data_IF_898258449494
#
_entry.id   IF_898258449494
#
_cell.length_a   1.000
_cell.length_b   1.000
_cell.length_c   1.000
_cell.angle_alpha   90.00
_cell.angle_beta   90.00
_cell.angle_gamma   90.00
#
_symmetry.space_group_name_H-M   'P 1'
#
loop_
_entity.id
_entity.type
_entity.pdbx_description
1 polymer ?
#
# COMPACT_ATOMS: atom_id res chain seq x y z
N UNK A 1 -25.27 4.56 -0.71
CA UNK A 1 -24.29 3.81 0.42
C UNK A 1 -22.38 3.93 0.15
N UNK A 2 -22.11 4.12 0.72
CA UNK A 2 -20.77 4.28 0.54
C UNK A 2 -19.94 3.40 1.10
N UNK A 3 -19.18 2.24 0.48
CA UNK A 3 -18.43 1.38 0.31
C UNK A 3 -17.17 1.80 1.37
N UNK A 4 -16.74 1.31 2.37
CA UNK A 4 -15.32 1.26 2.75
C UNK A 4 -14.65 0.50 1.55
N UNK A 5 -14.00 1.13 1.06
CA UNK A 5 -12.23 0.70 0.24
C UNK A 5 -11.51 -0.34 1.06
N UNK A 6 -11.29 -1.43 1.49
CA UNK A 6 -9.99 -1.98 2.30
C UNK A 6 -8.38 -1.87 1.50
N UNK A 7 -8.20 -0.94 2.67
CA UNK A 7 -6.68 -0.42 2.33
C UNK A 7 -5.83 -1.03 2.16
N UNK A 8 -5.09 -1.54 0.75
CA UNK A 8 -4.05 -1.71 0.43
C UNK A 8 -4.05 -0.40 -0.91
N UNK A 9 -3.14 0.33 -0.47
CA UNK A 9 -2.52 1.83 -1.03
C UNK A 9 -3.58 2.13 -2.18
N UNK A 10 -4.56 2.59 -1.79
CA UNK A 10 -5.91 3.34 -2.08
C UNK A 10 -6.27 4.56 -1.62
N UNK A 11 -5.73 5.69 -1.85
CA UNK A 11 -6.00 7.19 -1.88
C UNK A 11 -7.82 7.07 -1.87
N UNK A 12 -8.37 7.03 -0.58
CA UNK A 12 -9.85 7.44 -0.65
C UNK A 12 -10.22 8.47 -1.64
N UNK A 13 -10.56 9.04 -2.76
CA UNK A 13 -10.73 10.46 -2.78
C UNK A 13 -12.03 10.88 -2.20
N UNK A 14 -12.38 11.26 -1.18
CA UNK A 14 -13.70 11.65 -0.82
C UNK A 14 -14.34 12.84 -1.05
N UNK A 15 -14.93 12.86 -2.26
CA UNK A 15 -15.64 14.09 -2.93
C UNK A 15 -16.59 14.62 -1.53
N UNK A 16 -16.02 16.26 -1.19
CA UNK A 16 -17.02 17.28 -0.27
C UNK A 16 -17.00 18.46 -1.62
N UNK A 17 -17.86 18.98 -1.86
CA UNK A 17 -17.78 20.01 -2.76
C UNK A 17 -17.65 21.49 -1.43
N UNK A 18 -16.78 22.37 -1.72
CA UNK A 18 -16.43 23.55 -2.04
C UNK A 18 -15.62 24.25 -1.57
N UNK A 19 -15.40 25.35 -2.33
CA UNK A 19 -14.45 26.59 -2.72
C UNK A 19 -12.92 26.15 -2.52
N UNK A 20 -11.86 26.19 -3.38
CA UNK A 20 -10.45 26.74 -3.14
C UNK A 20 -9.72 25.96 -2.18
N UNK A 21 -9.86 24.70 -1.50
CA UNK A 21 -9.39 24.07 -0.47
C UNK A 21 -8.42 22.94 -0.68
N UNK A 22 -7.01 22.91 -0.40
CA UNK A 22 -6.47 21.54 -0.18
C UNK A 22 -7.03 21.36 0.76
N UNK A 23 -7.30 19.93 0.95
CA UNK A 23 -8.07 18.98 1.54
C UNK A 23 -6.94 18.14 2.17
N UNK A 24 -6.66 17.93 3.90
CA UNK A 24 -5.13 17.64 4.41
C UNK A 24 -6.68 16.28 4.96
N UNK A 25 -6.20 15.12 5.03
CA UNK A 25 -6.42 13.91 5.58
C UNK A 25 -5.04 13.09 6.34
N UNK A 26 -5.40 12.02 7.30
CA UNK A 26 -4.04 11.53 8.12
C UNK A 26 -4.71 10.04 8.12
N UNK A 27 -3.67 9.20 8.85
CA UNK A 27 -4.09 8.14 9.14
C UNK A 27 -2.93 7.52 10.09
N UNK A 28 -3.40 6.56 11.23
CA UNK A 28 -2.63 5.68 12.17
C UNK A 28 -3.25 4.27 11.94
N UNK A 29 -2.55 3.15 11.81
CA UNK A 29 -2.35 2.03 11.93
C UNK A 29 -1.31 1.43 12.74
N UNK A 30 -2.21 0.12 13.72
CA UNK A 30 -1.00 -1.06 14.10
C UNK A 30 -1.42 -2.24 13.08
N UNK A 31 -0.51 -3.27 13.17
CA UNK A 31 -0.43 -4.78 12.44
C UNK A 31 -0.11 -5.49 13.26
N UNK A 32 -0.15 -6.74 13.25
CA UNK A 32 0.77 -7.51 13.81
C UNK A 32 1.57 -8.03 13.12
N UNK A 33 1.82 -7.47 11.58
CA UNK A 33 2.92 -7.64 10.99
C UNK A 33 2.88 -6.48 9.63
N UNK A 34 3.31 -6.32 9.18
CA UNK A 34 3.64 -5.20 8.14
C UNK A 34 4.30 -6.07 6.80
N UNK A 35 3.37 -6.33 5.72
CA UNK A 35 3.79 -6.66 4.37
C UNK A 35 3.72 -6.23 3.25
N UNK A 36 4.89 -6.27 2.17
CA UNK A 36 4.78 -5.32 1.26
C UNK A 36 4.78 -6.46 0.11
N UNK A 37 3.95 -6.38 -0.99
CA UNK A 37 4.05 -7.24 -2.29
C UNK A 37 4.25 -8.68 -1.79
N UNK A 38 3.61 -9.32 -0.54
CA UNK A 38 4.06 -10.55 0.26
C UNK A 38 5.53 -11.06 0.71
N UNK A 39 5.91 -9.77 1.04
CA UNK A 39 7.47 -9.89 1.49
C UNK A 39 7.27 -9.10 2.97
N UNK A 40 7.72 -9.76 4.22
CA UNK A 40 7.21 -9.34 5.81
C UNK A 40 8.80 -8.13 5.83
N UNK A 41 8.38 -6.66 6.22
CA UNK A 41 8.90 -5.82 6.55
C UNK A 41 9.21 -5.80 7.61
N UNK A 42 8.44 -5.76 8.74
CA UNK A 42 8.85 -5.35 10.06
C UNK A 42 9.01 -6.81 11.43
N UNK A 43 8.99 -8.37 10.58
CA UNK A 43 9.29 -9.23 11.49
C UNK A 43 8.38 -9.37 12.85
N UNK A 44 7.46 -8.43 12.48
CA UNK A 44 6.35 -8.64 13.54
C UNK A 44 5.38 -7.62 14.23
N UNK A 45 5.26 -6.72 15.08
CA UNK A 45 4.03 -5.77 15.25
C UNK A 45 4.99 -4.67 14.70
N UNK A 46 4.13 -3.40 13.71
CA UNK A 46 4.23 -2.64 13.11
C UNK A 46 3.15 -1.53 13.04
N UNK A 47 3.64 -0.54 13.50
CA UNK A 47 3.10 0.77 13.45
C UNK A 47 3.61 1.87 12.22
N UNK A 48 2.42 2.11 11.70
CA UNK A 48 2.20 3.10 10.21
C UNK A 48 1.33 4.02 10.25
N UNK A 49 1.37 4.66 9.52
CA UNK A 49 0.13 6.35 9.25
C UNK A 49 1.15 7.40 8.20
N UNK A 50 0.59 8.13 7.90
CA UNK A 50 0.43 9.62 6.81
C UNK A 50 -0.18 9.88 6.97
N UNK A 51 0.04 11.58 6.78
CA UNK A 51 -0.93 12.20 5.79
C UNK A 51 -1.13 12.37 4.34
N UNK A 52 -1.90 12.97 3.70
CA UNK A 52 -2.83 13.02 2.62
C UNK A 52 -2.63 14.09 2.17
N UNK A 53 -2.19 15.35 1.30
CA UNK A 53 -3.21 16.69 0.68
C UNK A 53 -3.27 16.21 -0.73
N UNK A 54 -4.73 16.42 -1.00
CA UNK A 54 -5.31 16.51 -2.05
C UNK A 54 -5.77 18.09 -2.45
N UNK A 55 -5.83 18.24 -4.03
CA UNK A 55 -6.49 18.91 -4.73
C UNK A 55 -7.87 19.02 -5.59
N UNK A 56 -8.33 20.31 -5.59
CA UNK A 56 -9.30 19.80 -6.74
C UNK A 56 -9.10 19.42 -7.93
N UNK A 57 -7.99 19.29 -8.55
CA UNK A 57 -7.87 19.18 -9.66
C UNK A 57 -7.64 18.00 -9.84
N UNK A 58 -7.58 17.14 -9.14
CA UNK A 58 -7.21 15.73 -8.70
C UNK A 58 -5.43 15.74 -8.58
N UNK A 59 -4.75 16.71 -8.41
CA UNK A 59 -3.73 16.22 -7.85
C UNK A 59 -3.13 16.05 -6.43
N UNK A 60 -2.48 15.35 -5.98
CA UNK A 60 -2.39 14.85 -4.92
C UNK A 60 -0.64 14.62 -4.59
N UNK A 61 -0.46 14.93 -3.46
CA UNK A 61 0.92 14.67 -2.61
C UNK A 61 0.51 14.39 -0.74
N UNK A 62 1.73 13.12 -0.49
CA UNK A 62 1.23 12.83 0.56
C UNK A 62 2.99 11.99 1.09
N UNK A 63 2.82 11.61 2.09
CA UNK A 63 3.81 11.29 3.11
C UNK A 63 3.70 10.15 3.88
N UNK A 64 4.22 8.69 3.78
CA UNK A 64 3.77 7.59 4.64
C UNK A 64 5.01 7.27 5.57
N UNK A 65 4.69 6.17 6.40
CA UNK A 65 5.82 5.91 7.34
C UNK A 65 5.58 4.66 8.09
N UNK A 66 6.07 3.84 8.74
CA UNK A 66 6.10 2.26 9.02
C UNK A 66 7.60 1.91 9.76
N UNK A 67 7.47 1.18 10.81
CA UNK A 67 8.16 0.59 12.05
C UNK A 67 8.91 -0.75 10.45
N UNK A 68 9.94 -0.76 10.48
CA UNK A 68 10.59 -1.81 9.64
C UNK A 68 11.30 -3.10 10.51
N UNK A 69 11.71 -4.29 10.60
CA UNK A 69 12.66 -5.05 11.13
C UNK A 69 13.67 -5.43 10.09
N UNK A 70 13.87 -4.95 8.62
CA UNK A 70 15.37 -5.40 8.36
C UNK A 70 16.23 -4.42 7.95
N UNK A 71 16.92 -4.90 7.84
CA UNK A 71 18.70 -4.38 8.29
C UNK A 71 19.01 -4.37 9.36
N UNK A 72 20.47 -4.03 9.97
CA UNK A 72 20.90 -3.71 10.85
C UNK A 72 21.74 -1.97 10.44
N UNK A 73 21.81 -1.46 11.54
CA UNK A 73 22.73 -0.26 11.92
C UNK A 73 24.09 -0.95 12.20
N UNK A 74 25.00 0.38 12.60
CA UNK A 74 26.72 -0.03 12.31
C UNK A 74 26.88 -0.55 13.76
N UNK A 75 25.94 -0.44 14.66
CA UNK A 75 26.13 -1.33 15.75
C UNK A 75 25.26 -2.83 16.10
N UNK A 76 24.89 -2.81 14.77
CA UNK A 76 24.16 -4.45 14.70
C UNK A 76 23.09 -4.59 15.62
N UNK A 77 22.05 -2.91 15.99
CA UNK A 77 20.56 -2.87 15.80
C UNK A 77 19.62 -3.41 14.92
N UNK A 78 19.05 -4.12 14.83
CA UNK A 78 17.87 -4.10 13.61
C UNK A 78 16.78 -3.18 13.52
N UNK A 79 15.73 -3.12 13.19
CA UNK A 79 14.90 -2.16 13.27
C UNK A 79 15.00 -0.99 12.60
N UNK A 80 14.38 0.00 12.45
CA UNK A 80 14.13 1.07 11.49
C UNK A 80 12.75 1.84 11.18
N UNK A 81 13.30 2.59 10.05
CA UNK A 81 11.73 3.65 9.87
C UNK A 81 12.12 3.47 8.27
N UNK A 82 10.77 3.09 7.74
CA UNK A 82 10.54 3.28 6.11
C UNK A 82 9.44 5.02 6.40
N UNK A 83 9.93 6.10 5.29
CA UNK A 83 9.61 6.88 4.97
C UNK A 83 9.27 6.90 3.68
N UNK A 84 8.00 7.43 3.08
CA UNK A 84 7.96 7.08 2.06
C UNK A 84 7.56 8.92 1.72
N UNK A 85 7.25 9.33 0.57
CA UNK A 85 6.93 10.40 -0.17
C UNK A 85 6.14 10.22 -1.62
N UNK A 86 5.06 10.69 -1.70
CA UNK A 86 4.72 10.41 -3.10
C UNK A 86 3.56 11.62 -3.49
N UNK A 87 3.65 11.74 -5.03
CA UNK A 87 2.75 12.86 -5.79
C UNK A 87 2.21 11.92 -6.77
N UNK A 88 1.02 13.16 -7.15
CA UNK A 88 0.00 11.86 -8.24
C UNK A 88 -0.71 13.07 -8.51
N UNK A 89 -1.55 12.25 -9.54
CA UNK A 89 -2.79 12.94 -10.20
C UNK A 89 -3.61 11.80 -10.48
N UNK A 90 -4.96 11.99 -9.83
CA UNK A 90 -6.06 11.08 -9.84
C UNK A 90 -7.42 11.72 -10.08
N UNK A 91 -8.39 10.79 -11.19
CA UNK A 91 -9.53 11.69 -11.37
C UNK A 91 -10.93 10.23 -11.83
N UNK A 92 -11.95 10.26 -11.76
CA UNK A 92 -12.75 9.69 -12.66
C UNK A 92 -13.24 9.74 -14.01
N UNK A 93 -13.49 8.74 -14.98
CA UNK A 93 -13.66 8.90 -16.06
C UNK A 93 -14.99 8.78 -16.53
N UNK A 94 -15.36 8.07 -16.11
CA UNK A 94 -16.99 8.39 -15.65
C UNK A 94 -17.63 7.54 -14.20
N UNK A 95 -18.20 7.51 -14.08
CA UNK A 95 -19.13 7.08 -13.04
C UNK A 95 -18.39 5.25 -12.08
N UNK A 96 -18.32 4.79 -13.19
CA UNK A 96 -17.89 3.23 -12.92
C UNK A 96 -16.33 3.62 -13.12
N UNK A 97 -15.26 4.07 -13.79
CA UNK A 97 -14.37 4.70 -13.75
C UNK A 97 -13.58 5.31 -13.41
N UNK A 98 -12.12 4.88 -12.99
CA UNK A 98 -10.76 6.15 -12.26
C UNK A 98 -10.28 5.49 -13.01
N UNK A 99 -8.90 6.83 -12.11
CA UNK A 99 -7.58 6.42 -12.82
C UNK A 99 -6.77 6.96 -11.96
N UNK A 100 -5.33 6.81 -11.57
CA UNK A 100 -4.51 7.00 -10.95
C UNK A 100 -3.44 7.06 -11.73
N UNK A 101 -2.08 7.98 -11.23
CA UNK A 101 -0.69 7.96 -11.58
C UNK A 101 0.15 8.66 -10.83
N UNK A 102 0.68 8.26 -10.36
CA UNK A 102 2.00 8.91 -9.35
C UNK A 102 3.09 8.46 -9.66
N UNK A 103 3.89 8.86 -8.34
CA UNK A 103 5.40 7.89 -8.12
C UNK A 103 5.75 8.29 -6.90
N UNK A 104 6.49 7.59 -6.07
CA UNK A 104 6.72 7.49 -5.28
C UNK A 104 7.69 7.28 -4.88
N UNK A 105 8.45 8.12 -3.80
CA UNK A 105 10.06 7.47 -3.47
C UNK A 105 9.90 6.93 -1.88
N UNK A 106 10.87 5.64 -1.64
CA UNK A 106 10.60 4.96 -0.60
C UNK A 106 12.27 5.17 -0.13
N UNK A 107 12.10 5.64 1.10
CA UNK A 107 13.33 6.46 1.84
C UNK A 107 13.64 5.37 3.42
N UNK A 108 14.78 5.17 4.03
CA UNK A 108 15.13 4.29 5.07
C UNK A 108 15.98 4.98 5.70
N UNK A 109 15.51 6.35 6.57
CA UNK A 109 16.90 7.23 7.10
C UNK A 109 17.22 7.02 8.35
N UNK A 110 16.92 5.70 8.83
CA UNK A 110 17.19 4.92 10.08
C UNK A 110 18.33 3.31 9.97
N UNK A 111 18.54 3.28 8.54
CA UNK A 111 18.48 1.96 8.14
C UNK A 111 19.76 2.43 7.50
N UNK A 112 21.26 2.21 7.53
CA UNK A 112 22.50 2.64 6.72
C UNK A 112 22.70 1.37 5.97
N UNK A 113 22.38 -0.02 5.65
CA UNK A 113 22.33 -0.82 5.16
C UNK A 113 20.96 -0.99 3.99
N UNK A 114 19.89 -0.28 3.97
CA UNK A 114 18.84 -0.29 3.09
C UNK A 114 18.81 1.19 1.98
N UNK A 115 18.87 0.28 0.86
CA UNK A 115 19.19 1.34 -0.34
C UNK A 115 17.49 2.33 -1.06
N UNK A 116 17.52 3.80 -0.67
CA UNK A 116 16.56 4.25 -0.98
C UNK A 116 15.89 3.53 -2.64
N UNK A 117 14.42 3.59 -2.55
CA UNK A 117 14.21 3.62 -4.30
C UNK A 117 13.01 4.48 -4.66
N UNK A 118 12.49 4.20 -6.06
CA UNK A 118 11.72 5.01 -6.64
C UNK A 118 11.11 4.01 -7.52
N UNK A 119 9.54 4.65 -7.78
CA UNK A 119 8.40 3.68 -8.42
C UNK A 119 7.53 4.86 -9.41
N UNK A 120 7.39 4.70 -10.42
CA UNK A 120 6.53 5.18 -11.17
C UNK A 120 5.26 3.88 -10.83
N UNK A 121 4.03 4.60 -10.43
CA UNK A 121 3.11 3.78 -10.33
C UNK A 121 1.60 4.16 -11.38
N UNK A 122 0.95 3.33 -11.69
CA UNK A 122 -0.69 3.56 -12.39
C UNK A 122 -1.83 2.84 -12.45
N UNK A 123 -3.37 3.24 -12.11
CA UNK A 123 -4.08 1.82 -11.95
C UNK A 123 -5.07 2.63 -12.48
N UNK A 124 -6.21 1.89 -12.92
CA UNK A 124 -7.75 2.26 -13.56
C UNK A 124 -8.35 1.09 -12.71
N UNK A 125 -9.22 2.02 -12.08
CA UNK A 125 -10.75 1.11 -11.39
C UNK A 125 -12.01 0.79 -11.86
N UNK A 126 -12.84 -0.41 -12.56
CA UNK A 126 -13.76 -0.24 -13.13
C UNK A 126 -14.66 -0.97 -12.18
N UNK A 127 -15.83 -0.30 -11.39
CA UNK A 127 -16.82 -0.85 -9.85
C UNK A 127 -15.46 -1.23 -9.47
N UNK A 128 -15.75 -2.21 -9.05
CA UNK A 128 -15.53 -3.18 -7.70
C UNK A 128 -13.91 -3.86 -8.35
N UNK A 129 -13.50 -3.36 -9.32
CA UNK A 129 -12.08 -4.17 -10.08
C UNK A 129 -11.56 -3.17 -10.02
N UNK A 130 -9.92 -2.90 -9.68
CA UNK A 130 -8.75 -2.51 -9.67
C UNK A 130 -7.51 -3.44 -10.54
N UNK A 131 -7.05 -2.92 -11.34
CA UNK A 131 -5.79 -3.11 -12.38
C UNK A 131 -4.85 -1.91 -12.39
N UNK A 132 -3.53 -2.80 -11.76
CA UNK A 132 -2.44 -1.60 -11.52
C UNK A 132 -1.14 -2.23 -12.25
N UNK A 133 -0.17 -0.94 -12.36
CA UNK A 133 1.26 -1.33 -12.10
C UNK A 133 2.26 -0.38 -11.05
N UNK A 134 3.75 -0.50 -11.01
CA UNK A 134 4.19 0.04 -10.48
C UNK A 134 5.44 -0.63 -11.04
N UNK A 135 6.36 0.34 -11.89
CA UNK A 135 7.84 0.16 -11.93
C UNK A 135 9.24 1.24 -11.75
N UNK A 136 10.24 0.29 -11.45
CA UNK A 136 11.57 0.96 -11.16
C UNK A 136 12.61 0.91 -12.10
N UNK A 137 12.96 1.70 -12.07
CA UNK A 137 14.79 1.65 -13.54
C UNK A 137 15.90 0.82 -12.46
N UNK A 138 15.79 0.99 -10.77
CA UNK A 138 16.79 1.01 -9.99
C UNK A 138 16.16 0.00 -8.78
N UNK A 139 15.58 -0.67 -8.86
CA UNK A 139 15.21 -1.39 -7.53
C UNK A 139 15.57 -1.72 -6.30
N UNK A 140 15.03 -1.54 -5.39
CA UNK A 140 16.08 -1.54 -3.45
C UNK A 140 17.34 -2.70 -3.61
N UNK A 141 18.11 -1.79 -2.96
CA UNK A 141 19.49 -2.35 -3.34
C UNK A 141 20.42 -2.60 -4.47
N UNK A 142 20.04 -1.38 -5.58
CA UNK A 142 20.52 -1.48 -7.06
C UNK A 142 20.17 -3.01 -7.75
N UNK A 143 19.18 -3.34 -7.35
CA UNK A 143 18.99 -4.80 -8.37
C UNK A 143 18.85 -5.15 -9.59
N UNK A 144 18.63 -3.61 -10.61
CA UNK A 144 18.43 -3.23 -11.61
C UNK A 144 16.71 -2.90 -11.94
N UNK A 145 16.14 -3.05 -13.07
CA UNK A 145 14.65 -2.88 -13.19
C UNK A 145 13.82 -3.84 -12.82
N UNK A 146 12.46 -3.45 -12.19
CA UNK A 146 11.39 -4.06 -11.40
C UNK A 146 9.95 -3.57 -12.26
N UNK A 147 9.13 -4.49 -12.53
CA UNK A 147 7.73 -3.83 -12.64
C UNK A 147 6.48 -5.12 -12.08
N UNK A 148 6.21 -4.19 -11.58
CA UNK A 148 5.23 -5.17 -10.98
C UNK A 148 3.89 -5.16 -11.32
N UNK A 149 2.55 -5.75 -11.81
CA UNK A 149 1.54 -5.64 -12.09
C UNK A 149 0.43 -6.07 -11.31
N UNK A 150 -0.88 -5.87 -10.80
CA UNK A 150 -1.64 -6.28 -10.00
C UNK A 150 -3.13 -6.16 -10.29
N UNK A 151 -4.12 -7.14 -9.40
CA UNK A 151 -5.43 -6.82 -9.73
C UNK A 151 -5.86 -7.19 -8.34
N UNK A 152 -6.85 -6.48 -8.48
CA UNK A 152 -7.39 -6.24 -6.72
C UNK A 152 -9.15 -6.26 -6.88
N UNK A 153 -9.47 -6.80 -6.10
CA UNK A 153 -11.30 -6.90 -6.56
C UNK A 153 -12.10 -6.98 -4.72
N UNK A 154 -13.18 -6.48 -4.85
CA UNK A 154 -13.27 -5.79 -3.32
C UNK A 154 -14.77 -5.97 -3.75
N UNK A 155 -15.51 -6.57 -2.75
CA UNK A 155 -16.82 -6.96 -2.42
C UNK A 155 -17.79 -6.72 -1.21
N UNK A 156 -18.78 -6.40 -1.36
CA UNK A 156 -19.48 -6.59 0.40
C UNK A 156 -20.45 -7.91 0.55
N UNK A 157 -20.04 -8.36 1.43
CA UNK A 157 -20.02 -9.83 1.98
C UNK A 157 -21.51 -9.02 2.81
N UNK A 158 -21.84 -8.83 3.85
CA UNK A 158 -22.79 -8.18 4.50
C UNK A 158 -22.64 -6.32 4.47
N UNK A 159 -24.01 -5.71 5.34
CA UNK A 159 -23.79 -4.21 5.45
C UNK A 159 -22.60 -3.79 6.52
N UNK A 160 -22.17 -4.72 7.38
CA UNK A 160 -20.62 -4.23 7.84
C UNK A 160 -19.44 -5.40 7.63
N UNK A 161 -19.59 -6.45 6.77
CA UNK A 161 -18.22 -6.29 6.55
C UNK A 161 -18.26 -6.49 4.85
N UNK A 162 -16.48 -6.80 4.40
CA UNK A 162 -16.63 -6.81 2.96
C UNK A 162 -15.33 -7.66 2.67
N UNK A 163 -15.34 -8.48 1.69
CA UNK A 163 -14.03 -9.65 1.32
C UNK A 163 -13.23 -8.55 0.32
N UNK A 164 -11.90 -8.48 0.37
CA UNK A 164 -10.53 -8.05 -0.48
C UNK A 164 -10.10 -9.20 -1.10
N UNK A 165 -9.54 -9.48 -2.44
CA UNK A 165 -9.00 -10.37 -3.06
C UNK A 165 -7.84 -9.61 -3.97
N UNK A 166 -6.70 -9.68 -3.67
CA UNK A 166 -5.34 -9.27 -4.46
C UNK A 166 -4.71 -10.15 -5.16
N UNK A 167 -3.90 -10.08 -6.33
CA UNK A 167 -3.55 -10.86 -7.14
C UNK A 167 -2.21 -10.18 -7.48
N UNK A 168 -0.91 -10.02 -7.48
CA UNK A 168 0.10 -9.50 -8.43
C UNK A 168 0.98 -10.25 -8.34
N UNK A 169 1.95 -9.93 -9.13
CA UNK A 169 2.97 -10.67 -9.90
C UNK A 169 4.17 -9.32 -10.50
N UNK A 170 5.49 -9.98 -10.11
CA UNK A 170 6.70 -8.66 -10.92
C UNK A 170 7.44 -9.71 -11.78
N UNK A 171 8.25 -9.12 -12.85
CA UNK A 171 9.34 -9.09 -13.60
C UNK A 171 10.10 -7.81 -13.10
N UNK A 172 11.84 -8.69 -13.08
CA UNK A 172 12.49 -8.07 -12.24
C UNK A 172 14.12 -8.56 -13.06
N UNK A 173 14.73 -7.60 -12.94
CA UNK A 173 16.17 -7.95 -13.89
C UNK A 173 16.84 -9.00 -13.02
N UNK A 174 16.70 -9.36 -11.56
CA UNK A 174 17.21 -10.04 -10.54
C UNK A 174 15.80 -11.07 -10.28
N UNK A 175 16.14 -12.00 -11.06
CA UNK A 175 14.93 -13.78 -10.65
C UNK A 175 14.58 -13.62 -9.34
N UNK A 176 15.67 -13.29 -8.24
CA UNK A 176 15.03 -13.79 -6.88
C UNK A 176 13.61 -12.59 -6.97
N UNK A 177 13.83 -11.68 -7.10
CA UNK A 177 12.30 -10.81 -7.35
C UNK A 177 11.67 -10.92 -8.00
N UNK A 178 11.76 -11.96 -8.86
CA UNK A 178 9.83 -12.30 -9.69
C UNK A 178 9.75 -13.55 -8.92
N UNK A 179 7.88 -13.24 -8.81
CA UNK A 179 7.13 -14.13 -7.96
C UNK A 179 6.11 -13.08 -8.08
N UNK A 180 4.40 -14.17 -7.87
CA UNK A 180 3.80 -13.87 -7.24
C UNK A 180 3.09 -13.57 -5.37
N UNK A 181 2.72 -12.75 -5.32
CA UNK A 181 1.46 -12.60 -4.28
C UNK A 181 -0.10 -13.00 -4.61
N UNK A 182 -0.34 -13.17 -3.13
CA UNK A 182 -2.10 -13.01 -3.09
C UNK A 182 -2.62 -12.70 -1.88
N UNK A 183 -3.58 -12.29 -2.33
CA UNK A 183 -4.05 -12.26 -0.40
C UNK A 183 -5.61 -12.28 -0.42
N UNK A 184 -5.83 -12.64 0.83
CA UNK A 184 -7.54 -12.70 0.73
C UNK A 184 -7.99 -11.69 2.21
N UNK A 185 -8.74 -10.40 1.95
CA UNK A 185 -8.76 -10.00 3.27
C UNK A 185 -10.61 -10.11 3.72
N UNK A 186 -10.41 -9.86 5.17
CA UNK A 186 -12.31 -9.31 5.94
C UNK A 186 -12.30 -8.31 6.74
N UNK A 187 -12.78 -7.07 5.98
CA UNK A 187 -12.95 -6.03 6.64
C UNK A 187 -13.81 -5.82 7.00
N UNK A 188 -13.76 -4.98 8.23
CA UNK A 188 -15.32 -4.15 9.00
C UNK A 188 -14.96 -2.94 9.75
N UNK A 189 -15.66 -1.95 9.74
CA UNK A 189 -15.41 -0.79 10.83
C UNK A 189 -16.47 -1.19 11.84
N UNK A 190 -15.91 -0.83 13.46
CA UNK A 190 -16.52 -0.95 14.43
C UNK A 190 -15.95 0.73 15.90
N UNK A 191 -16.53 0.90 16.10
CA UNK A 191 -16.45 2.01 17.26
C UNK A 191 -15.40 3.31 16.71
N UNK A 192 -15.58 3.39 15.01
CA UNK A 192 -14.56 4.48 14.41
C UNK A 192 -13.72 3.73 14.34
N UNK A 193 -13.13 2.86 14.31
CA UNK A 193 -11.98 1.96 13.99
C UNK A 193 -12.25 0.97 13.15
N UNK A 194 -11.09 0.69 11.81
CA UNK A 194 -10.70 -0.48 11.05
C UNK A 194 -10.52 -1.21 11.14
N UNK A 195 -10.81 -2.58 11.13
CA UNK A 195 -10.66 -3.65 11.30
C UNK A 195 -10.16 -4.94 10.14
N UNK A 196 -9.18 -5.36 10.09
CA UNK A 196 -8.45 -5.84 8.38
C UNK A 196 -8.03 -7.32 8.99
N UNK A 197 -8.43 -8.50 8.23
CA UNK A 197 -7.77 -9.55 8.81
C UNK A 197 -7.37 -10.10 7.04
N UNK A 198 -6.17 -10.30 7.23
CA UNK A 198 -5.66 -10.56 5.78
C UNK A 198 -4.89 -11.94 6.03
N UNK A 199 -5.17 -13.08 4.98
CA UNK A 199 -4.29 -14.22 4.96
C UNK A 199 -3.58 -13.37 3.39
N UNK A 200 -2.37 -13.58 3.48
CA UNK A 200 -1.16 -13.34 2.66
C UNK A 200 -0.26 -14.54 2.50
N UNK A 201 -0.04 -14.94 1.00
CA UNK A 201 1.11 -15.87 0.47
C UNK A 201 1.62 -15.05 -0.60
N UNK A 202 2.41 -15.91 -1.22
CA UNK A 202 3.48 -16.09 -2.45
C UNK A 202 3.54 -17.20 -3.05
N UNK A 203 4.09 -17.29 -3.86
CA UNK A 203 4.63 -18.43 -4.99
C UNK A 203 6.50 -18.92 -4.90
N UNK A 204 6.74 -18.37 -3.81
CA UNK A 204 8.32 -18.12 -3.56
C UNK A 204 8.05 -18.27 -1.75
N UNK A 205 9.12 -19.33 -2.03
CA UNK A 205 9.47 -20.18 -1.00
C UNK A 205 10.02 -19.40 0.41
N UNK A 206 10.87 -18.55 -0.37
CA UNK A 206 11.57 -17.39 0.84
C UNK A 206 10.59 -16.31 1.22
N UNK A 207 9.52 -16.21 0.86
CA UNK A 207 8.75 -14.88 1.62
C UNK A 207 7.66 -15.75 2.28
N UNK A 208 6.00 -14.87 2.11
CA UNK A 208 5.21 -15.44 3.28
C UNK A 208 4.18 -16.49 2.29
N UNK A 209 3.94 -17.42 3.32
CA UNK A 209 3.78 -18.79 3.14
C UNK A 209 2.39 -18.98 4.12
N UNK A 210 1.35 -18.30 3.62
CA UNK A 210 -0.13 -17.96 4.61
C UNK A 210 0.45 -17.45 6.28
N UNK A 211 0.44 -16.24 5.42
CA UNK A 211 0.85 -15.52 6.68
C UNK A 211 -1.01 -14.57 7.26
N UNK A 212 -0.87 -14.62 8.76
CA UNK A 212 -2.16 -14.13 8.82
C UNK A 212 -1.85 -12.62 9.74
N UNK A 213 -2.43 -11.32 9.13
CA UNK A 213 -1.75 -10.13 9.61
C UNK A 213 -3.29 -9.33 10.06
N UNK A 214 -3.68 -9.05 11.38
CA UNK A 214 -4.37 -8.71 11.95
C UNK A 214 -4.06 -6.65 11.36
N UNK A 215 -4.31 -5.97 11.07
CA UNK A 215 -4.55 -4.51 10.83
C UNK A 215 -5.95 -3.68 11.78
N UNK A 216 -5.58 -2.78 12.89
CA UNK A 216 -6.25 -1.63 13.28
C UNK A 216 -5.93 -0.66 12.97
N UNK A 217 -6.86 0.14 12.35
CA UNK A 217 -6.55 1.72 11.63
C UNK A 217 -7.52 2.86 12.27
N UNK A 218 -6.84 3.93 11.93
CA UNK A 218 -8.06 5.27 12.14
C UNK A 218 -7.18 6.18 10.89
N UNK A 219 -8.74 6.68 10.81
CA UNK A 219 -8.87 7.93 9.50
C UNK A 219 -8.87 8.80 10.43
N UNK A 220 -8.03 10.03 10.37
CA UNK A 220 -7.42 11.32 11.53
C UNK A 220 -8.50 12.36 10.48
#
# INVERSE_FOLDING_TARGET
>A
MKFAKSALFAATMLSAVSASAVEVSGNVAVGSDYFFRGVDQSGGPAVSGGFDASFENGAYAGTWASSVGFGADDAGNVGGLELDYYVGYGGSISESVSYDLGYVYYGYPQNASAEEFEEFYGSVSFSDITVGFATSSDWYNSTGSYTYFYADYGMALTEDYSLGFHYGTSSADDAANEYADYSISLSTEAVGLGFDLSLISTDNDDYADNELVLTISKSL
#
